data_IF_240029281803
#
_entry.id   IF_240029281803
#
_cell.length_a   1.000
_cell.length_b   1.000
_cell.length_c   1.000
_cell.angle_alpha   90.00
_cell.angle_beta   90.00
_cell.angle_gamma   90.00
#
_symmetry.space_group_name_H-M   'P 1'
#
loop_
_entity.id
_entity.type
_entity.pdbx_description
1 polymer ?
#
# COMPACT_ATOMS: atom_id res chain seq x y z
N UNK A 1 -10.83 -15.76 -15.76
CA UNK A 1 -9.88 -16.63 -15.69
C UNK A 1 -8.56 -15.47 -15.55
N UNK A 2 -8.33 -14.46 -16.77
CA UNK A 2 -7.59 -13.32 -16.69
C UNK A 2 -8.06 -12.32 -15.33
N UNK A 3 -7.48 -12.68 -14.26
CA UNK A 3 -8.01 -11.91 -13.18
C UNK A 3 -7.68 -12.72 -11.76
N UNK A 4 -8.33 -13.61 -11.92
CA UNK A 4 -9.13 -14.32 -10.77
C UNK A 4 -7.78 -14.70 -9.14
N UNK A 5 -6.41 -14.58 -9.94
CA UNK A 5 -5.08 -14.99 -9.75
C UNK A 5 -5.47 -13.20 -8.63
N UNK A 6 -5.01 -12.40 -8.89
CA UNK A 6 -5.11 -11.50 -8.75
C UNK A 6 -5.85 -10.71 -7.49
N UNK A 7 -7.19 -11.18 -7.79
CA UNK A 7 -8.44 -11.38 -7.24
C UNK A 7 -8.66 -12.28 -5.75
N UNK A 8 -7.86 -13.29 -5.52
CA UNK A 8 -7.30 -14.20 -4.40
C UNK A 8 -6.45 -13.58 -4.06
N UNK A 9 -5.11 -13.23 -4.45
CA UNK A 9 -4.34 -12.16 -3.53
C UNK A 9 -4.86 -10.98 -2.76
N UNK A 10 -5.59 -10.29 -3.10
CA UNK A 10 -6.12 -8.96 -2.76
C UNK A 10 -7.40 -9.13 -1.35
N UNK A 11 -7.84 -10.52 -1.88
CA UNK A 11 -8.77 -11.33 -0.78
C UNK A 11 -7.62 -11.51 0.14
N UNK A 12 -6.71 -12.21 0.03
CA UNK A 12 -5.87 -12.70 0.96
C UNK A 12 -5.19 -11.67 1.98
N UNK A 13 -5.02 -10.48 1.42
CA UNK A 13 -4.21 -9.38 1.64
C UNK A 13 -5.12 -8.59 2.96
N UNK A 14 -6.61 -9.30 2.99
CA UNK A 14 -7.40 -8.47 3.88
C UNK A 14 -7.79 -7.21 3.58
N UNK A 15 -6.97 -6.12 2.91
CA UNK A 15 -6.62 -4.82 2.24
C UNK A 15 -8.27 -4.18 2.55
N UNK A 16 -9.38 -4.75 2.40
CA UNK A 16 -11.00 -4.36 3.17
C UNK A 16 -10.90 -3.71 4.68
N UNK A 17 -10.26 -5.22 4.96
CA UNK A 17 -10.54 -4.92 6.92
C UNK A 17 -9.83 -4.02 7.01
N UNK A 18 -8.30 -3.49 6.84
CA UNK A 18 -7.38 -2.63 7.10
C UNK A 18 -7.84 -1.12 6.36
N UNK A 19 -8.49 -1.17 5.51
CA UNK A 19 -9.28 0.50 5.35
C UNK A 19 -9.87 0.44 6.24
N UNK A 20 -10.92 -0.70 6.50
CA UNK A 20 -11.90 -0.14 7.94
C UNK A 20 -11.48 0.44 8.84
N UNK A 21 -10.24 -0.37 9.53
CA UNK A 21 -9.88 -0.04 10.73
C UNK A 21 -8.97 1.10 10.57
N UNK A 22 -8.25 1.42 9.28
CA UNK A 22 -8.33 3.12 9.16
C UNK A 22 -9.31 3.82 9.45
N UNK A 23 -10.59 3.80 8.44
CA UNK A 23 -11.39 4.55 8.83
C UNK A 23 -11.91 4.80 10.53
N UNK A 24 -12.07 3.58 10.79
CA UNK A 24 -12.52 3.84 12.14
C UNK A 24 -12.05 4.69 13.56
N UNK A 25 -10.51 5.02 12.32
CA UNK A 25 -9.69 5.64 13.59
C UNK A 25 -9.52 6.77 13.03
N UNK A 26 -10.26 7.65 11.81
CA UNK A 26 -10.20 8.65 11.32
C UNK A 26 -10.97 9.89 12.63
N UNK A 27 -9.98 11.47 12.49
CA UNK A 27 -11.17 12.14 12.97
C UNK A 27 -12.28 12.45 12.67
N UNK A 28 -13.14 13.21 13.06
CA UNK A 28 -14.69 13.72 12.59
C UNK A 28 -14.43 14.19 11.29
N UNK A 29 -13.26 15.29 11.17
CA UNK A 29 -13.05 16.25 10.43
C UNK A 29 -12.31 15.54 8.79
N UNK A 30 -11.78 14.62 8.95
CA UNK A 30 -10.92 13.70 7.66
C UNK A 30 -12.08 12.66 7.36
N UNK A 31 -13.16 12.04 8.10
CA UNK A 31 -14.07 11.28 8.07
C UNK A 31 -15.35 12.32 6.98
N UNK A 32 -15.53 13.46 7.58
CA UNK A 32 -16.50 14.36 7.02
C UNK A 32 -16.09 15.05 5.46
N UNK A 33 -14.91 14.87 5.04
CA UNK A 33 -14.31 14.89 3.81
C UNK A 33 -14.14 13.52 2.62
N UNK A 34 -14.09 12.21 3.48
CA UNK A 34 -14.71 11.39 2.84
C UNK A 34 -16.02 10.84 2.12
N UNK A 35 -16.82 11.34 3.56
CA UNK A 35 -18.17 10.96 3.13
C UNK A 35 -18.86 12.00 2.26
N UNK A 36 -17.85 13.30 2.22
CA UNK A 36 -18.73 14.27 0.74
C UNK A 36 -18.18 13.59 -0.22
N UNK A 37 -17.17 12.58 -0.22
CA UNK A 37 -17.08 12.33 -1.79
C UNK A 37 -17.22 11.40 -1.99
N UNK A 38 -17.30 10.42 -0.91
CA UNK A 38 -18.70 9.55 -1.35
C UNK A 38 -19.88 9.93 -1.63
N UNK A 39 -20.20 10.87 -1.58
CA UNK A 39 -21.84 11.16 -1.50
C UNK A 39 -21.45 11.67 -2.90
N UNK A 40 -20.77 12.84 -3.06
CA UNK A 40 -20.50 13.38 -4.40
C UNK A 40 -20.40 11.93 -6.06
N UNK A 41 -19.27 10.80 -5.19
CA UNK A 41 -19.27 9.59 -6.23
C UNK A 41 -20.71 8.95 -6.60
N UNK A 42 -21.40 8.65 -5.62
CA UNK A 42 -22.76 8.30 -5.75
C UNK A 42 -24.06 8.98 -6.04
N UNK A 43 -23.90 10.13 -6.15
CA UNK A 43 -24.48 10.61 -6.86
C UNK A 43 -24.30 11.07 -8.38
N UNK A 44 -23.10 10.71 -8.96
CA UNK A 44 -22.50 10.18 -9.96
C UNK A 44 -23.73 9.21 -10.53
N UNK A 45 -23.23 7.97 -10.16
CA UNK A 45 -23.66 6.71 -9.81
C UNK A 45 -25.17 6.53 -9.92
N UNK A 46 -25.90 7.22 -9.69
CA UNK A 46 -27.47 7.78 -9.25
C UNK A 46 -27.66 8.41 -10.80
N UNK A 47 -27.21 9.11 -11.27
CA UNK A 47 -27.41 10.18 -12.34
C UNK A 47 -27.71 9.68 -13.74
N UNK A 48 -28.36 10.17 -14.64
CA UNK A 48 -28.19 9.77 -16.36
C UNK A 48 -27.18 10.13 -16.80
N UNK A 49 -26.03 10.31 -16.43
CA UNK A 49 -24.80 10.74 -16.84
C UNK A 49 -24.33 9.30 -17.47
N UNK A 50 -24.02 9.38 -18.80
CA UNK A 50 -23.11 8.01 -18.94
C UNK A 50 -22.16 7.65 -18.57
N UNK A 51 -22.29 6.64 -18.03
CA UNK A 51 -21.19 5.39 -17.96
C UNK A 51 -20.18 5.29 -18.49
N UNK A 52 -18.47 5.49 -17.79
CA UNK A 52 -17.35 4.97 -18.44
C UNK A 52 -17.22 3.64 -19.51
N UNK A 53 -16.81 3.74 -20.92
CA UNK A 53 -17.33 2.73 -21.93
C UNK A 53 -17.32 1.24 -21.63
N UNK A 54 -15.83 1.29 -20.35
CA UNK A 54 -15.52 -0.01 -19.34
C UNK A 54 -16.80 -0.82 -18.81
N UNK A 55 -17.67 -0.20 -18.30
CA UNK A 55 -18.82 -0.70 -17.95
C UNK A 55 -19.71 -1.25 -19.19
N UNK A 56 -19.95 -1.07 -20.09
CA UNK A 56 -20.54 -1.41 -21.60
C UNK A 56 -19.62 -2.36 -22.23
N UNK A 57 -18.68 -2.46 -22.42
CA UNK A 57 -17.59 -3.64 -22.56
C UNK A 57 -17.33 -4.94 -21.66
N UNK A 58 -17.46 -4.47 -20.09
CA UNK A 58 -17.62 -5.37 -19.46
C UNK A 58 -19.19 -6.07 -19.03
N UNK A 59 -20.10 -5.49 -19.25
CA UNK A 59 -21.49 -5.90 -19.03
C UNK A 59 -21.67 -5.68 -17.49
N UNK A 60 -20.80 -4.80 -17.08
CA UNK A 60 -21.32 -4.46 -15.43
C UNK A 60 -21.76 -3.49 -15.10
N UNK A 61 -22.54 -2.80 -13.89
CA UNK A 61 -22.54 -1.48 -13.59
C UNK A 61 -21.46 -0.97 -12.11
N UNK A 62 -21.24 0.35 -11.73
CA UNK A 62 -21.09 0.78 -10.82
C UNK A 62 -21.74 -0.07 -9.38
N UNK A 63 -21.17 -0.08 -8.44
CA UNK A 63 -21.49 -0.77 -7.27
C UNK A 63 -21.74 0.42 -6.43
N UNK A 64 -22.89 0.64 -5.52
CA UNK A 64 -22.22 1.80 -4.60
C UNK A 64 -20.83 2.15 -3.61
N UNK A 65 -20.47 3.16 -3.82
CA UNK A 65 -19.29 3.74 -3.14
C UNK A 65 -19.42 3.78 -1.72
N UNK A 66 -18.65 3.25 -0.99
CA UNK A 66 -18.52 3.44 0.57
C UNK A 66 -17.11 4.20 0.92
N UNK A 67 -17.73 4.51 2.45
CA UNK A 67 -16.31 5.61 2.69
C UNK A 67 -15.32 5.00 2.73
N UNK A 68 -14.86 3.81 2.68
CA UNK A 68 -13.86 3.09 3.68
C UNK A 68 -13.06 2.61 1.70
N UNK A 69 -13.99 2.55 0.38
CA UNK A 69 -13.33 2.68 -0.18
C UNK A 69 -11.97 3.43 -1.05
N UNK A 70 -12.44 4.94 -0.27
CA UNK A 70 -11.56 5.80 -0.28
C UNK A 70 -9.82 5.44 0.23
N UNK A 71 -10.15 4.94 1.52
CA UNK A 71 -8.88 4.58 1.83
C UNK A 71 -8.73 3.20 0.77
N UNK A 72 -9.14 2.29 0.91
CA UNK A 72 -8.95 1.26 -0.05
C UNK A 72 -8.37 1.22 -1.24
N UNK A 73 -8.46 2.27 -2.47
CA UNK A 73 -7.99 2.62 -3.43
C UNK A 73 -6.52 3.01 -2.87
N UNK A 74 -6.21 4.11 -1.62
CA UNK A 74 -4.89 4.47 -1.74
C UNK A 74 -3.79 3.47 -0.94
N UNK A 75 -4.43 2.58 -0.11
CA UNK A 75 -4.10 0.96 0.37
C UNK A 75 -3.40 0.55 -0.77
N UNK A 76 -4.39 0.00 -1.81
CA UNK A 76 -4.16 -0.77 -2.58
C UNK A 76 -3.03 -0.28 -3.46
N UNK A 77 -2.99 0.79 -3.69
CA UNK A 77 -2.33 1.71 -4.90
C UNK A 77 -0.70 1.76 -3.88
N UNK A 78 -0.30 2.16 -2.74
CA UNK A 78 0.69 2.13 -2.09
C UNK A 78 1.27 1.26 -1.45
N UNK A 79 0.81 0.00 -0.65
CA UNK A 79 0.72 -1.14 -0.67
C UNK A 79 1.62 -2.05 -1.46
N UNK A 80 1.10 -1.49 -3.17
CA UNK A 80 2.54 -1.86 -3.97
C UNK A 80 3.19 -2.02 -4.37
N UNK A 81 3.69 -0.34 -4.09
CA UNK A 81 5.36 -0.08 -3.98
C UNK A 81 6.12 -0.64 -2.76
N UNK A 82 5.43 -1.53 -1.95
CA UNK A 82 6.46 -1.57 -0.61
C UNK A 82 7.10 -2.83 -1.34
N UNK A 83 8.51 -2.99 -0.29
CA UNK A 83 9.29 -3.61 -0.42
C UNK A 83 9.35 -5.34 -0.36
N UNK A 84 8.08 -5.86 -0.42
CA UNK A 84 7.87 -7.54 0.06
C UNK A 84 8.26 -8.12 -1.30
N UNK A 85 7.76 -7.59 -2.95
CA UNK A 85 8.31 -8.03 -4.10
C UNK A 85 9.71 -8.18 -4.23
N UNK A 86 10.77 -7.16 -3.68
CA UNK A 86 11.86 -7.86 -3.56
C UNK A 86 12.55 -8.33 -3.22
N UNK A 87 11.73 -8.67 -1.76
CA UNK A 87 12.38 -9.67 -1.05
C UNK A 87 11.52 -11.16 -1.33
N UNK A 88 10.71 -11.45 -2.16
CA UNK A 88 10.19 -12.74 -2.65
C UNK A 88 11.42 -13.33 -4.23
N UNK A 89 11.63 -12.01 -4.59
CA UNK A 89 12.66 -12.06 -5.76
C UNK A 89 13.69 -12.89 -5.42
N UNK A 90 14.46 -12.41 -4.31
CA UNK A 90 15.93 -12.80 -3.73
C UNK A 90 15.60 -13.93 -3.25
N UNK A 91 14.67 -14.35 -2.98
CA UNK A 91 13.80 -15.50 -2.12
C UNK A 91 13.91 -16.58 -3.21
N UNK A 92 12.84 -16.09 -4.24
CA UNK A 92 12.97 -17.20 -5.55
C UNK A 92 14.87 -17.22 -5.86
N UNK A 93 15.48 -16.48 -6.39
CA UNK A 93 16.44 -16.64 -6.78
C UNK A 93 17.63 -17.33 -5.81
N UNK A 94 17.32 -17.57 -4.38
CA UNK A 94 18.03 -17.94 -3.57
C UNK A 94 17.99 -19.37 -3.93
N UNK A 95 16.31 -19.42 -3.70
CA UNK A 95 16.16 -21.08 -4.12
C UNK A 95 16.77 -21.68 -6.04
N UNK A 96 17.02 -21.09 -6.56
CA UNK A 96 17.63 -21.64 -7.42
C UNK A 96 19.30 -21.23 -7.76
N UNK A 97 19.87 -20.64 -7.48
CA UNK A 97 20.86 -20.18 -7.82
C UNK A 97 21.79 -20.52 -6.14
N UNK A 98 21.04 -20.95 -5.37
CA UNK A 98 22.06 -21.02 -3.66
C UNK A 98 21.95 -19.42 -3.10
N UNK A 99 21.79 -19.48 -1.49
CA UNK A 99 22.12 -17.92 -1.02
C UNK A 99 22.94 -17.64 -1.12
N UNK A 100 24.22 -18.30 -1.18
CA UNK A 100 25.67 -17.63 -1.75
C UNK A 100 25.85 -17.08 -2.69
N UNK A 101 25.27 -17.66 -3.83
CA UNK A 101 25.54 -16.73 -5.21
C UNK A 101 24.41 -15.43 -5.24
N UNK A 102 23.70 -15.35 -4.76
CA UNK A 102 22.88 -14.37 -4.47
C UNK A 102 22.76 -13.18 -3.41
N UNK A 103 23.54 -13.47 -2.37
CA UNK A 103 24.40 -12.17 -1.33
C UNK A 103 25.58 -12.26 -2.26
N UNK A 104 26.68 -12.73 -2.98
CA UNK A 104 27.53 -11.95 -3.59
C UNK A 104 26.86 -11.42 -4.83
N UNK A 105 25.62 -11.15 -5.16
CA UNK A 105 25.45 -10.03 -6.14
C UNK A 105 24.46 -9.41 -5.56
N UNK A 106 24.21 -9.34 -4.34
CA UNK A 106 23.64 -8.08 -3.31
C UNK A 106 24.03 -8.04 -2.36
N UNK A 107 25.10 -7.35 -2.44
CA UNK A 107 25.91 -7.29 -1.06
C UNK A 107 25.37 -6.23 -0.01
N UNK A 108 24.27 -5.43 -0.47
CA UNK A 108 23.41 -4.62 0.08
C UNK A 108 24.59 -3.27 0.14
N UNK A 109 23.83 -2.22 1.50
CA UNK A 109 24.47 -0.81 1.18
C UNK A 109 26.01 -1.25 1.75
N UNK A 110 26.93 -0.81 1.16
CA UNK A 110 28.01 -0.60 1.58
C UNK A 110 29.00 0.68 2.61
N UNK A 111 29.51 -0.03 3.84
CA UNK A 111 30.28 1.38 4.59
C UNK A 111 30.53 2.53 4.05
N UNK A 112 29.72 3.79 4.10
CA UNK A 112 30.36 5.02 3.25
C UNK A 112 28.88 4.94 2.46
N UNK A 113 28.13 4.56 2.01
CA UNK A 113 27.29 4.74 0.93
C UNK A 113 26.39 6.40 1.16
N UNK A 114 25.80 6.81 0.70
CA UNK A 114 25.17 7.98 0.76
C UNK A 114 23.82 7.36 0.99
N UNK A 115 23.38 7.34 1.97
CA UNK A 115 21.90 6.88 2.45
C UNK A 115 21.11 7.63 3.23
N UNK A 116 19.99 7.87 2.53
CA UNK A 116 19.20 8.66 3.29
C UNK A 116 18.22 8.41 4.82
N UNK A 117 19.01 8.77 5.71
CA UNK A 117 19.20 8.51 7.26
C UNK A 117 18.49 10.15 8.29
N UNK A 118 17.67 9.17 9.65
CA UNK A 118 17.57 10.30 9.85
C UNK A 118 18.21 11.61 10.30
N UNK A 119 17.65 12.78 10.20
CA UNK A 119 18.94 14.06 10.23
C UNK A 119 19.56 13.27 11.73
N UNK A 120 21.22 13.96 11.39
CA UNK A 120 22.30 13.61 12.31
C UNK A 120 22.81 12.46 12.53
N UNK A 121 21.87 11.02 11.76
CA UNK A 121 22.51 9.91 11.97
C UNK A 121 23.72 9.67 10.67
N UNK A 122 24.66 8.62 10.98
CA UNK A 122 25.55 8.16 10.25
C UNK A 122 24.87 6.40 9.98
N UNK A 123 24.87 5.78 8.56
CA UNK A 123 24.13 4.35 8.75
C UNK A 123 25.68 4.05 9.11
N UNK A 124 26.02 3.25 10.21
CA UNK A 124 27.26 2.25 10.06
C UNK A 124 27.13 0.80 10.41
N UNK A 125 25.93 0.15 9.68
CA UNK A 125 25.56 -0.80 10.20
C UNK A 125 26.13 -2.22 9.96
N UNK A 126 26.42 -3.47 9.97
CA UNK A 126 26.91 -4.57 9.88
C UNK A 126 26.44 -4.76 8.27
N UNK A 127 27.05 -5.49 7.30
CA UNK A 127 26.50 -6.20 6.63
C UNK A 127 25.92 -7.41 7.07
N UNK A 128 24.27 -6.80 6.90
CA UNK A 128 23.41 -8.19 6.75
C UNK A 128 23.54 -9.26 6.09
N UNK A 129 23.99 -10.31 7.46
CA UNK A 129 24.46 -11.68 6.59
C UNK A 129 23.02 -12.40 5.68
N UNK A 130 22.83 -11.80 4.85
CA UNK A 130 21.39 -12.00 4.18
C UNK A 130 21.62 -13.61 3.85
N UNK A 131 23.05 -14.60 4.09
CA UNK A 131 22.41 -16.08 3.56
C UNK A 131 21.47 -16.96 4.50
N UNK A 132 21.83 -16.86 5.89
CA UNK A 132 20.82 -16.88 6.50
C UNK A 132 19.27 -17.01 6.81
N UNK A 133 18.60 -15.42 6.28
CA UNK A 133 17.54 -15.62 5.97
C UNK A 133 17.29 -15.65 4.31
N UNK A 134 17.59 -15.65 3.48
CA UNK A 134 17.50 -16.09 2.56
C UNK A 134 17.38 -17.92 2.70
N UNK A 135 18.30 -18.43 2.81
CA UNK A 135 18.07 -20.13 3.42
C UNK A 135 16.63 -20.35 3.91
N UNK A 136 16.06 -19.53 4.70
CA UNK A 136 14.45 -19.91 5.26
C UNK A 136 13.31 -19.60 4.76
N UNK A 137 13.85 -18.52 3.25
CA UNK A 137 12.26 -17.74 2.60
C UNK A 137 12.17 -18.66 1.29
N UNK A 138 13.17 -19.73 0.94
CA UNK A 138 13.63 -20.40 -0.33
C UNK A 138 12.47 -21.40 -0.44
N UNK A 139 12.03 -22.11 0.69
CA UNK A 139 10.56 -23.06 0.56
C UNK A 139 8.76 -22.49 -0.10
N UNK A 140 9.23 -21.38 0.10
CA UNK A 140 7.42 -20.70 0.09
C UNK A 140 7.01 -19.55 -0.92
N UNK A 141 7.91 -19.69 -1.41
CA UNK A 141 7.96 -18.36 -2.59
C UNK A 141 7.28 -18.87 -3.73
N UNK A 142 7.07 -19.26 -4.35
CA UNK A 142 6.98 -20.08 -6.07
C UNK A 142 6.37 -19.16 -6.98
N UNK A 143 5.34 -18.21 -6.21
CA UNK A 143 3.80 -17.78 -7.03
C UNK A 143 3.91 -16.34 -7.33
N UNK A 144 4.91 -15.05 -6.71
CA UNK A 144 4.62 -13.56 -6.85
C UNK A 144 5.49 -12.89 -7.44
N UNK A 145 5.05 -11.99 -8.29
CA UNK A 145 5.88 -11.60 -9.43
C UNK A 145 6.23 -9.80 -9.40
N UNK A 146 7.08 -9.07 -9.90
CA UNK A 146 7.64 -7.92 -9.29
C UNK A 146 7.26 -7.16 -10.43
N UNK A 147 7.00 -5.36 -10.08
CA UNK A 147 6.98 -4.25 -10.69
C UNK A 147 8.34 -2.91 -9.80
N UNK A 148 8.43 -2.29 -11.17
CA UNK A 148 9.31 -1.41 -11.06
C UNK A 148 9.03 -0.07 -10.89
N UNK A 149 9.52 1.20 -9.92
CA UNK A 149 9.03 2.33 -9.71
C UNK A 149 10.06 3.21 -9.14
N UNK A 150 9.88 5.01 -9.96
CA UNK A 150 11.14 5.33 -9.38
C UNK A 150 10.23 7.34 -9.26
N UNK A 151 10.99 8.29 -8.97
CA UNK A 151 10.72 9.44 -8.79
C UNK A 151 11.59 10.48 -8.40
N UNK A 152 11.42 12.01 -8.72
CA UNK A 152 12.39 12.81 -8.35
C UNK A 152 11.73 13.95 -7.26
N UNK A 153 12.48 14.79 -6.41
CA UNK A 153 11.61 15.60 -5.67
C UNK A 153 12.79 17.04 -5.08
N UNK A 154 12.96 18.07 -5.22
CA UNK A 154 13.65 19.05 -5.35
C UNK A 154 12.75 19.57 -4.32
N UNK A 155 13.49 20.90 -2.75
CA UNK A 155 13.27 21.93 -2.31
C UNK A 155 14.51 22.61 -1.78
N UNK A 156 14.15 23.84 -2.86
CA UNK A 156 15.08 24.70 -2.91
C UNK A 156 14.48 25.98 -1.77
N UNK A 157 15.24 26.44 -0.98
CA UNK A 157 15.34 27.72 0.38
C UNK A 157 15.22 28.81 -0.83
N UNK A 158 14.00 29.66 -0.02
CA UNK A 158 14.30 31.39 -0.68
C UNK A 158 15.40 31.83 -1.10
N UNK A 159 16.60 32.01 -0.41
CA UNK A 159 17.81 32.18 -0.11
C UNK A 159 18.62 32.25 -1.39
N UNK A 160 18.13 31.03 -2.20
CA UNK A 160 18.65 30.12 -3.17
C UNK A 160 17.79 30.48 -4.52
N UNK A 161 16.56 31.28 -4.74
CA UNK A 161 15.70 31.83 -5.54
C UNK A 161 15.86 33.08 -6.09
N UNK A 162 16.02 33.94 -6.94
CA UNK A 162 15.26 34.94 -7.54
C UNK A 162 14.41 35.56 -6.97
N UNK A 163 12.75 34.99 -6.40
CA UNK A 163 11.81 35.43 -5.92
C UNK A 163 11.98 35.50 -4.66
N UNK A 164 13.04 35.41 -3.93
CA UNK A 164 13.01 35.29 -2.32
C UNK A 164 12.07 34.07 -1.61
N UNK A 165 11.99 33.31 -2.55
CA UNK A 165 10.56 32.66 -2.11
C UNK A 165 10.73 31.25 -2.26
N UNK A 166 10.19 29.44 -1.02
CA UNK A 166 10.71 28.61 -1.17
C UNK A 166 10.24 27.66 -2.77
N UNK A 167 10.82 26.95 -3.13
CA UNK A 167 10.21 26.34 -4.42
C UNK A 167 10.33 24.60 -3.91
N UNK A 168 9.24 24.26 -4.42
CA UNK A 168 9.31 22.43 -4.47
C UNK A 168 9.02 22.08 -5.80
N UNK A 169 9.71 21.34 -6.23
CA UNK A 169 9.46 20.54 -7.76
C UNK A 169 9.33 19.23 -7.34
N UNK A 170 8.93 18.55 -7.98
CA UNK A 170 8.72 16.67 -8.37
C UNK A 170 8.18 16.75 -9.61
N UNK A 171 8.68 15.69 -10.15
CA UNK A 171 8.43 14.54 -10.98
C UNK A 171 8.43 12.60 -10.98
N UNK A 172 7.57 12.35 -10.60
CA UNK A 172 6.67 11.40 -10.80
C UNK A 172 7.14 10.10 -11.88
N UNK A 173 7.62 9.21 -11.48
CA UNK A 173 7.67 8.36 -12.72
C UNK A 173 6.57 7.09 -12.42
N UNK A 174 5.85 7.38 -13.17
CA UNK A 174 4.97 5.75 -13.70
C UNK A 174 4.55 5.41 -14.55
N UNK A 175 4.42 3.97 -14.68
CA UNK A 175 3.58 3.57 -15.74
C UNK A 175 2.11 4.37 -16.05
N UNK A 176 2.59 4.38 -17.18
CA UNK A 176 0.74 5.04 -18.26
C UNK A 176 0.14 3.97 -17.60
N UNK A 177 -1.44 4.32 -17.34
CA UNK A 177 -2.06 3.44 -16.64
C UNK A 177 -3.64 3.79 -16.82
N UNK A 178 -4.68 3.29 -16.85
CA UNK A 178 -6.03 3.77 -17.20
C UNK A 178 -7.17 2.78 -15.85
N UNK A 179 -7.89 4.16 -15.37
CA UNK A 179 -7.44 5.21 -14.95
C UNK A 179 -5.81 5.95 -14.70
N UNK A 180 -5.68 6.74 -14.82
CA UNK A 180 -3.66 7.08 -14.65
C UNK A 180 -4.14 7.27 -13.04
N UNK A 181 -2.57 7.50 -12.65
CA UNK A 181 -2.46 7.25 -11.33
C UNK A 181 -2.81 8.37 -10.46
N UNK A 182 -2.90 9.87 -10.92
CA UNK A 182 -2.70 11.10 -10.75
C UNK A 182 -3.72 11.66 -11.64
N UNK A 183 -4.88 12.75 -10.94
CA UNK A 183 -5.65 13.35 -11.77
C UNK A 183 -5.41 14.87 -10.77
N UNK A 184 -5.07 16.17 -11.73
CA UNK A 184 -4.62 17.23 -10.99
C UNK A 184 -6.43 18.18 -10.30
N UNK A 185 -6.30 18.57 -9.47
CA UNK A 185 -7.50 18.97 -8.28
C UNK A 185 -7.18 20.71 -7.86
N UNK A 186 -8.07 21.07 -8.10
CA UNK A 186 -7.81 22.28 -6.84
C UNK A 186 -9.35 22.57 -6.64
N UNK A 187 -9.46 22.33 -5.25
CA UNK A 187 -10.29 22.63 -4.09
C UNK A 187 -10.25 23.77 -3.76
N UNK A 188 -11.31 24.56 -3.27
CA UNK A 188 -11.32 25.95 -2.95
C UNK A 188 -12.82 26.10 -2.23
N UNK A 189 -12.55 26.25 -0.77
CA UNK A 189 -13.75 26.26 0.37
C UNK A 189 -13.25 27.37 0.90
N UNK A 190 -14.24 27.94 2.02
CA UNK A 190 -14.28 29.47 3.07
C UNK A 190 -13.04 28.79 3.57
N UNK A 191 -12.44 27.71 4.26
CA UNK A 191 -11.58 27.64 5.51
C UNK A 191 -10.31 26.93 4.90
N UNK A 192 -9.56 26.84 3.81
CA UNK A 192 -8.82 26.14 2.91
C UNK A 192 -8.88 26.37 1.23
N UNK A 193 -8.00 26.31 0.63
CA UNK A 193 -7.83 25.81 -0.64
C UNK A 193 -6.27 25.21 -0.48
N UNK A 194 -6.55 24.48 -1.70
CA UNK A 194 -5.42 23.43 -2.18
C UNK A 194 -5.76 23.40 -4.06
N UNK A 195 -4.35 23.09 -4.12
CA UNK A 195 -4.04 22.77 -5.58
C UNK A 195 -2.91 21.72 -5.81
N UNK A 196 -3.51 20.58 -6.76
CA UNK A 196 -1.95 19.43 -6.37
C UNK A 196 -2.81 18.47 -7.56
N UNK A 197 -2.06 16.95 -7.30
CA UNK A 197 -2.38 15.67 -7.71
C UNK A 197 -3.46 14.99 -6.83
N UNK A 198 -4.27 14.43 -6.91
CA UNK A 198 -4.84 13.34 -5.92
C UNK A 198 -4.85 11.94 -6.81
N UNK A 199 -5.27 10.85 -6.07
CA UNK A 199 -5.24 9.63 -6.52
C UNK A 199 -6.72 9.70 -7.09
N UNK A 200 -7.19 9.20 -8.35
CA UNK A 200 -8.94 8.88 -8.36
C UNK A 200 -8.95 8.16 -7.31
N UNK A 201 -10.31 8.27 -6.82
CA UNK A 201 -10.93 7.30 -5.58
C UNK A 201 -10.71 8.17 -4.25
N UNK A 202 -9.26 9.16 -4.22
CA UNK A 202 -8.98 9.81 -2.73
C UNK A 202 -9.90 11.14 -2.64
N UNK A 203 -9.93 11.69 -1.64
CA UNK A 203 -10.56 12.87 -1.64
C UNK A 203 -9.04 13.82 -1.40
N UNK A 204 -8.01 13.66 -0.74
CA UNK A 204 -7.13 14.28 -0.50
C UNK A 204 -5.98 14.88 -1.43
N UNK A 205 -5.07 15.72 -1.67
CA UNK A 205 -4.57 16.36 -2.72
C UNK A 205 -2.66 16.24 -1.55
N UNK A 206 -2.46 14.71 -2.15
CA UNK A 206 -1.02 14.71 -1.22
C UNK A 206 0.01 14.50 -2.27
N UNK A 207 -0.04 14.69 -3.47
CA UNK A 207 1.14 14.01 -5.00
C UNK A 207 1.23 15.71 -4.97
N UNK A 208 2.44 16.34 -4.89
CA UNK A 208 2.62 17.49 -5.50
C UNK A 208 1.61 18.28 -5.61
N UNK A 209 1.51 19.26 -4.14
CA UNK A 209 0.39 19.90 -3.60
C UNK A 209 0.80 21.10 -3.40
N UNK A 210 -0.05 22.21 -3.20
CA UNK A 210 0.34 23.34 -2.53
C UNK A 210 -1.12 23.86 -1.97
N UNK A 211 -0.67 24.45 -0.69
CA UNK A 211 -1.93 25.71 -0.55
C UNK A 211 -1.69 27.09 -0.30
N UNK A 212 -2.07 28.08 0.13
CA UNK A 212 -1.84 29.60 0.01
C UNK A 212 -0.91 29.80 0.93
N UNK A 213 -0.33 28.68 2.10
CA UNK A 213 0.68 28.81 3.02
C UNK A 213 1.95 28.30 2.53
N UNK A 214 1.79 26.73 1.95
CA UNK A 214 2.92 25.75 1.87
C UNK A 214 2.87 25.05 0.97
N UNK A 215 3.94 24.74 0.59
CA UNK A 215 3.86 23.31 -0.94
C UNK A 215 4.54 22.08 -0.49
N UNK A 216 4.15 20.89 -0.44
CA UNK A 216 4.72 19.69 -0.69
C UNK A 216 4.82 18.57 -1.95
N UNK A 217 6.04 18.00 -1.77
CA UNK A 217 5.50 16.50 -2.79
C UNK A 217 6.29 15.42 -1.88
N UNK A 218 5.87 13.68 -2.96
CA UNK A 218 5.92 12.81 -2.14
C UNK A 218 6.69 12.02 -3.19
N UNK A 219 7.97 11.75 -3.00
CA UNK A 219 8.80 10.41 -3.96
C UNK A 219 8.60 9.35 -3.16
N UNK A 220 8.94 8.44 -3.98
CA UNK A 220 9.36 6.61 -3.27
C UNK A 220 10.45 6.63 -2.11
N UNK A 221 10.16 6.66 -1.31
CA UNK A 221 11.48 6.82 0.15
C UNK A 221 12.13 5.16 -0.26
N UNK A 222 11.39 4.12 -0.87
CA UNK A 222 12.56 3.15 -0.94
C UNK A 222 12.52 2.37 0.64
N UNK A 223 11.92 2.64 1.76
CA UNK A 223 12.05 2.08 2.88
C UNK A 223 11.51 0.80 2.92
N UNK A 224 12.32 0.02 3.66
CA UNK A 224 11.59 -1.46 3.66
C UNK A 224 10.30 -0.94 5.11
N UNK A 225 9.76 -1.09 4.14
CA UNK A 225 8.32 -0.93 5.31
C UNK A 225 7.61 -2.57 5.06
N UNK A 226 7.64 -3.40 4.71
CA UNK A 226 6.91 -4.97 4.35
C UNK A 226 7.78 -5.80 5.23
N UNK A 227 7.40 -6.49 5.83
CA UNK A 227 8.16 -8.04 6.04
C UNK A 227 7.05 -9.01 5.94
N UNK A 228 8.02 -10.20 5.84
CA UNK A 228 7.51 -11.84 5.11
C UNK A 228 8.06 -12.56 6.69
N UNK A 229 6.37 -13.57 6.58
CA UNK A 229 7.06 -14.46 7.46
C UNK A 229 6.22 -15.85 7.33
N UNK A 230 6.85 -16.73 7.57
CA UNK A 230 6.50 -18.24 7.43
C UNK A 230 6.16 -18.96 8.62
N UNK A 231 4.84 -19.16 8.45
CA UNK A 231 3.77 -19.35 9.23
C UNK A 231 3.61 -20.94 9.29
N UNK A 232 3.55 -21.59 10.41
CA UNK A 232 3.23 -22.63 10.32
C UNK A 232 1.89 -23.07 10.51
N UNK A 233 1.09 -23.56 10.34
CA UNK A 233 -0.19 -23.52 10.01
C UNK A 233 -1.15 -24.52 10.36
N UNK A 234 -2.36 -25.33 11.27
CA UNK A 234 -3.11 -26.50 11.77
C UNK A 234 -4.62 -25.71 11.15
N UNK A 235 -5.11 -26.77 10.75
CA UNK A 235 -6.14 -27.27 10.96
C UNK A 235 -6.91 -27.31 12.28
N UNK A 236 -7.39 -27.47 12.94
CA UNK A 236 -8.14 -28.27 14.41
C UNK A 236 -9.49 -28.05 14.17
N UNK A 237 -10.53 -28.62 15.56
CA UNK A 237 -12.20 -28.78 15.30
C UNK A 237 -12.49 -27.20 15.74
N UNK A 238 -11.90 -26.41 16.25
CA UNK A 238 -12.17 -25.10 16.83
C UNK A 238 -11.88 -24.09 16.38
N UNK A 239 -10.72 -24.54 15.29
CA UNK A 239 -10.33 -23.13 13.44
C UNK A 239 -9.27 -23.47 13.13
N UNK A 240 -8.54 -22.38 13.26
CA UNK A 240 -7.24 -22.23 12.20
C UNK A 240 -6.37 -22.03 13.33
N UNK A 241 -4.79 -22.67 13.50
CA UNK A 241 -4.24 -22.33 14.22
C UNK A 241 -2.99 -21.91 13.77
N UNK A 242 -2.03 -20.82 14.40
CA UNK A 242 -0.25 -21.15 14.00
C UNK A 242 0.89 -20.71 15.02
N UNK A 243 2.05 -21.45 14.63
CA UNK A 243 2.90 -21.79 15.93
C UNK A 243 3.25 -20.60 16.10
N UNK A 244 3.59 -20.07 17.18
CA UNK A 244 4.16 -18.47 17.32
C UNK A 244 5.02 -19.07 19.05
N UNK A 245 6.22 -18.75 19.09
CA UNK A 245 7.10 -19.37 20.02
C UNK A 245 6.74 -20.63 20.43
N UNK A 246 6.75 -21.74 20.03
CA UNK A 246 6.39 -22.91 20.42
C UNK A 246 5.29 -22.83 21.12
N UNK A 247 4.04 -21.74 21.01
CA UNK A 247 2.78 -22.45 21.62
C UNK A 247 2.33 -22.09 20.62
N UNK A 248 0.65 -23.02 20.10
CA UNK A 248 -0.08 -22.81 18.99
C UNK A 248 -0.98 -21.71 19.30
N UNK A 249 -1.46 -20.79 18.58
CA UNK A 249 -2.20 -19.22 18.96
C UNK A 249 -3.46 -19.89 18.23
N UNK A 250 -5.04 -19.01 18.12
CA UNK A 250 -5.69 -19.03 17.17
C UNK A 250 -5.82 -17.95 15.81
N UNK A 251 -5.46 -18.31 15.03
CA UNK A 251 -5.56 -17.17 13.94
C UNK A 251 -7.07 -16.68 13.66
N UNK A 252 -7.21 -15.71 13.01
CA UNK A 252 -8.39 -14.94 13.27
C UNK A 252 -8.56 -15.84 11.51
N UNK A 253 -9.75 -16.13 11.31
CA UNK A 253 -10.04 -16.84 9.47
C UNK A 253 -11.50 -16.52 9.14
N UNK A 254 -11.64 -16.50 7.49
CA UNK A 254 -13.00 -15.80 7.35
C UNK A 254 -12.67 -16.76 5.36
N UNK A 255 -14.09 -16.68 5.25
CA UNK A 255 -13.81 -16.67 3.71
C UNK A 255 -14.53 -15.64 2.92
N UNK A 256 -14.40 -15.51 1.88
CA UNK A 256 -14.73 -14.86 1.11
C UNK A 256 -14.91 -14.74 -0.18
N UNK A 257 -16.35 -14.96 -0.84
CA UNK A 257 -16.46 -15.25 -2.21
C UNK A 257 -16.41 -14.22 -3.27
N UNK A 258 -15.57 -15.04 -4.60
CA UNK A 258 -15.12 -14.13 -5.84
C UNK A 258 -16.44 -14.59 -6.87
N UNK A 259 -17.45 -13.73 -7.38
CA UNK A 259 -18.10 -14.09 -8.82
C UNK A 259 -17.20 -14.00 -9.76
N UNK A 260 -16.88 -15.40 -10.84
CA UNK A 260 -16.57 -15.59 -11.74
C UNK A 260 -17.00 -15.24 -13.12
N UNK A 261 -17.14 -14.46 -13.69
CA UNK A 261 -18.23 -14.58 -15.32
C UNK A 261 -17.95 -16.07 -15.56
N UNK A 262 -19.42 -16.08 -15.74
CA UNK A 262 -19.47 -17.34 -16.69
C UNK A 262 -19.11 -18.67 -15.77
N UNK A 263 -18.63 -18.51 -14.86
CA UNK A 263 -18.65 -19.65 -13.93
C UNK A 263 -19.02 -20.00 -12.61
N UNK A 264 -18.61 -20.97 -11.91
CA UNK A 264 -18.79 -20.80 -10.42
C UNK A 264 -18.58 -19.64 -9.40
N UNK A 265 -18.80 -19.84 -7.90
CA UNK A 265 -18.32 -18.22 -7.26
C UNK A 265 -16.86 -19.64 -6.87
N UNK A 266 -16.23 -18.80 -6.48
CA UNK A 266 -14.70 -19.10 -6.12
C UNK A 266 -14.80 -18.88 -4.60
N UNK A 267 -14.63 -19.75 -3.99
CA UNK A 267 -14.31 -19.25 -2.43
C UNK A 267 -12.89 -19.73 -2.05
N UNK A 268 -12.48 -18.08 -1.20
CA UNK A 268 -11.13 -17.67 -0.91
C UNK A 268 -11.16 -17.31 0.79
N UNK A 269 -11.06 -18.87 1.53
CA UNK A 269 -10.39 -18.74 2.88
C UNK A 269 -9.42 -17.48 2.97
N UNK A 270 -9.09 -16.46 3.68
CA UNK A 270 -8.36 -15.70 4.28
C UNK A 270 -7.98 -16.32 5.65
N UNK A 271 -6.80 -16.03 5.83
CA UNK A 271 -6.35 -16.09 7.19
C UNK A 271 -5.32 -14.89 7.81
N UNK A 272 -5.83 -14.71 9.04
CA UNK A 272 -4.44 -13.49 9.71
C UNK A 272 -3.97 -13.77 11.28
N UNK A 273 -2.85 -13.93 11.04
CA UNK A 273 -1.86 -14.30 12.23
C UNK A 273 -1.27 -12.82 13.00
N UNK A 274 -0.47 -12.90 14.13
CA UNK A 274 -0.58 -11.66 14.61
C UNK A 274 0.46 -10.93 13.96
N UNK A 275 1.60 -11.96 12.61
CA UNK A 275 2.26 -10.81 12.21
C UNK A 275 1.85 -10.62 10.84
N UNK A 276 0.55 -10.94 10.22
CA UNK A 276 -0.55 -10.89 9.37
C UNK A 276 -1.12 -11.18 8.53
N UNK A 277 -1.38 -11.10 7.39
CA UNK A 277 -2.38 -11.88 6.50
C UNK A 277 -1.72 -13.25 5.76
N UNK A 278 -2.20 -14.36 5.63
CA UNK A 278 -1.34 -14.99 4.88
C UNK A 278 -1.76 -14.58 3.05
N UNK A 279 -0.46 -14.35 2.12
CA UNK A 279 -1.04 -14.30 0.84
C UNK A 279 -0.52 -15.28 0.31
N UNK A 280 0.34 -16.00 1.23
CA UNK A 280 1.07 -17.58 -0.19
C UNK A 280 0.53 -19.24 0.63
N UNK A 281 0.65 -20.12 0.12
CA UNK A 281 0.46 -21.11 1.20
C UNK A 281 -0.95 -21.53 1.66
N UNK A 282 -1.39 -22.41 2.39
CA UNK A 282 -2.64 -22.61 2.98
C UNK A 282 -2.48 -23.44 4.32
N UNK A 283 -3.41 -23.28 5.07
CA UNK A 283 -3.51 -24.27 6.37
C UNK A 283 -3.81 -25.70 5.91
N UNK A 284 -3.93 -26.12 4.57
CA UNK A 284 -4.36 -27.70 4.55
C UNK A 284 -2.66 -27.85 3.97
N UNK A 285 -1.78 -27.46 3.78
CA UNK A 285 -0.40 -27.49 3.60
C UNK A 285 0.41 -27.41 4.84
N UNK A 286 0.04 -26.81 5.70
CA UNK A 286 1.13 -27.02 7.43
C UNK A 286 1.85 -25.36 7.33
N UNK A 287 1.37 -24.55 6.05
CA UNK A 287 2.57 -23.52 6.25
C UNK A 287 1.39 -22.15 6.07
N UNK A 288 2.13 -21.27 5.94
CA UNK A 288 1.84 -19.52 4.88
C UNK A 288 3.14 -19.00 4.71
N UNK A 289 2.91 -17.77 4.00
CA UNK A 289 3.50 -16.99 4.22
C UNK A 289 2.25 -15.51 4.91
N UNK A 290 3.12 -15.18 6.10
CA UNK A 290 2.14 -13.55 6.35
C UNK A 290 2.78 -12.36 5.43
N UNK A 291 2.18 -11.47 5.34
CA UNK A 291 2.77 -9.96 5.00
C UNK A 291 2.74 -9.52 6.31
N UNK A 292 3.19 -8.32 6.67
CA UNK A 292 2.99 -7.70 7.74
C UNK A 292 3.45 -6.29 6.90
N UNK A 293 2.27 -5.32 6.78
CA UNK A 293 2.61 -3.90 6.47
C UNK A 293 1.89 -2.88 7.16
N UNK A 294 2.88 -1.61 7.86
CA UNK A 294 2.31 -0.20 8.30
C UNK A 294 0.50 -0.27 8.84
N UNK A 295 0.04 -0.34 10.01
CA UNK A 295 -1.16 -0.39 10.15
C UNK A 295 -2.06 -1.52 9.52
N UNK A 296 -1.33 -2.65 9.01
CA UNK A 296 -2.43 -3.31 8.60
C UNK A 296 -3.37 -4.34 9.71
N UNK A 297 -2.70 -4.45 11.54
CA UNK A 297 -3.44 -5.25 12.52
C UNK A 297 -4.43 -3.84 13.05
N UNK A 298 -3.83 -2.56 13.19
CA UNK A 298 -4.70 -1.85 14.60
C UNK A 298 -5.13 -0.24 13.48
N UNK A 299 -4.91 -0.37 12.13
CA UNK A 299 -5.14 0.36 11.20
C UNK A 299 -4.32 2.25 11.72
N UNK A 300 -4.32 3.11 10.50
CA UNK A 300 -3.36 4.07 10.65
C UNK A 300 -3.99 5.39 10.46
N UNK A 301 -3.51 6.57 11.42
CA UNK A 301 -4.23 7.84 11.15
C UNK A 301 -3.86 8.76 9.77
N UNK A 302 -3.29 8.01 8.86
CA UNK A 302 -2.59 8.59 7.89
C UNK A 302 -3.61 9.55 7.11
N UNK A 303 -4.62 9.35 7.29
CA UNK A 303 -5.73 10.13 6.25
C UNK A 303 -6.13 11.87 7.52
N UNK A 304 -5.77 11.39 8.30
CA UNK A 304 -5.87 12.51 9.85
C UNK A 304 -4.49 13.41 8.97
N UNK A 305 -3.12 12.97 9.16
CA UNK A 305 -1.92 13.74 8.57
C UNK A 305 -2.63 14.18 6.95
N UNK A 306 -2.76 13.64 5.89
CA UNK A 306 -3.45 13.78 4.99
C UNK A 306 -4.49 15.26 4.95
N UNK A 307 -4.44 14.94 5.30
CA UNK A 307 -6.26 16.21 5.98
C UNK A 307 -5.22 17.39 6.53
N UNK A 308 -5.03 17.24 7.24
CA UNK A 308 -3.83 18.59 8.51
C UNK A 308 -3.15 18.68 7.16
N UNK A 309 -2.02 18.01 6.42
CA UNK A 309 -1.25 18.86 5.36
C UNK A 309 -2.12 19.86 4.57
N UNK A 310 -3.03 19.72 4.01
CA UNK A 310 -3.49 20.47 3.22
C UNK A 310 -4.25 21.63 3.81
N UNK A 311 -4.38 21.63 5.19
CA UNK A 311 -4.91 23.23 5.86
C UNK A 311 -3.55 22.98 6.30
N UNK A 312 -2.16 23.50 6.78
CA UNK A 312 -0.97 23.39 7.35
C UNK A 312 -0.63 25.22 6.46
N UNK A 313 -0.87 26.24 7.38
CA UNK A 313 -0.29 27.37 7.55
C UNK A 313 1.07 27.68 7.39
N UNK A 314 1.68 26.92 7.86
CA UNK A 314 3.24 26.93 7.89
C UNK A 314 3.99 26.11 7.67
N UNK A 315 5.12 25.80 7.37
CA UNK A 315 6.03 24.43 6.93
C UNK A 315 6.39 23.80 8.33
N UNK A 316 6.62 24.35 9.82
CA UNK A 316 6.16 23.00 11.06
C UNK A 316 4.79 23.15 11.63
N UNK A 317 3.82 23.48 10.86
CA UNK A 317 2.50 22.73 11.07
C UNK A 317 1.97 21.42 9.87
N UNK A 318 3.03 21.38 9.06
CA UNK A 318 3.04 20.50 7.78
C UNK A 318 3.94 19.50 8.42
#
# INVERSE_FOLDING_TARGET
>A
ERGLTQDRLMRRRALKNVAKRDLEVCSPEAKAMITAYTAGVNAFIKSDAPLPAEYKLTGTEPEPWEDWHCILVYKVRNTAEGSFQAKLWLAKLAAEIGPYKVAAISPGSQPGALMTVPPGAEYSGPALNAIEELTRVVNATEMLRETDGGSNGWAISGDRTESGLPLVAGDSHRGLEVPNVYYQVHLKGPDFQVLGHSIPGVPMAMHFAHNDHVCWGMTHGGADTQDLFVEQLRRTNDGVEYLFKDEWLKAASSVESISVREATKEEVEIVETHHGSIISGSVDSGWGVAISDPGSNDGTRWVDAAYGTMKSRSADEL
#
